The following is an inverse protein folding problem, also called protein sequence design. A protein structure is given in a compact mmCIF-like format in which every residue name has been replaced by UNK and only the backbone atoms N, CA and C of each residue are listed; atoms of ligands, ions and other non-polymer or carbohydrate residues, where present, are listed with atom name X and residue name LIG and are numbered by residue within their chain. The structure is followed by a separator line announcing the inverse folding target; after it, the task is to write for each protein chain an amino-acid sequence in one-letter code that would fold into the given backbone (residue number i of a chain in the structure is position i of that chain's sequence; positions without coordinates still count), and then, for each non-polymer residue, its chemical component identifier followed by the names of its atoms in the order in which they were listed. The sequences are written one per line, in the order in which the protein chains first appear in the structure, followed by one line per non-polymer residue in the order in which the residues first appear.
data_IF_854900105701
#
_entry.id   IF_854900105701
#
_cell.length_a   1.000
_cell.length_b   1.000
_cell.length_c   1.000
_cell.angle_alpha   90.00
_cell.angle_beta   90.00
_cell.angle_gamma   90.00
#
_symmetry.space_group_name_H-M   'P 1'
#
loop_
_entity.id
_entity.type
_entity.pdbx_description
1 polymer ?
#
# COMPACT_ATOMS: atom_id res chain seq x y z
N UNK A 1 -5.92 -0.67 15.88
CA UNK A 1 -6.05 0.77 15.00
C UNK A 1 -4.66 1.44 15.16
N UNK A 2 -3.89 2.06 14.43
CA UNK A 2 -2.70 2.83 14.03
C UNK A 2 -3.73 4.53 14.92
N UNK A 3 -3.28 5.02 15.88
CA UNK A 3 -4.09 6.53 15.77
C UNK A 3 -3.93 7.20 14.29
N UNK A 4 -4.99 7.95 13.95
CA UNK A 4 -5.04 9.13 12.44
C UNK A 4 -4.95 10.22 13.34
N UNK A 5 -4.25 10.89 12.77
CA UNK A 5 -3.95 12.33 13.02
C UNK A 5 -4.42 12.72 11.56
N UNK A 6 -4.89 14.59 11.43
CA UNK A 6 -5.03 15.48 10.42
C UNK A 6 -5.51 14.58 9.28
N UNK A 7 -6.97 14.54 9.24
CA UNK A 7 -7.49 14.10 8.28
C UNK A 7 -7.85 14.88 6.90
N UNK A 8 -7.97 16.12 7.85
CA UNK A 8 -8.66 17.56 6.92
C UNK A 8 -7.13 18.37 5.98
N UNK A 9 -5.88 17.96 6.34
CA UNK A 9 -4.94 18.41 5.56
C UNK A 9 -4.75 17.14 3.71
N UNK A 10 -5.71 16.28 3.68
CA UNK A 10 -5.68 15.71 2.68
C UNK A 10 -7.26 15.58 2.40
N UNK A 11 -8.25 16.90 2.76
CA UNK A 11 -9.35 16.84 2.55
C UNK A 11 -10.56 15.87 3.19
N UNK A 12 -10.02 15.01 4.03
CA UNK A 12 -11.23 14.19 4.59
C UNK A 12 -11.83 14.79 5.86
N UNK A 13 -13.06 14.58 6.19
CA UNK A 13 -13.59 14.97 7.22
C UNK A 13 -13.88 13.98 7.76
N UNK A 14 -13.75 14.51 9.56
CA UNK A 14 -13.94 13.39 10.31
C UNK A 14 -15.48 12.57 10.05
N UNK A 15 -16.29 12.93 9.80
CA UNK A 15 -17.78 12.57 9.26
C UNK A 15 -17.63 11.69 8.44
N UNK A 16 -16.73 11.73 7.05
CA UNK A 16 -16.67 11.09 5.81
C UNK A 16 -15.35 9.59 6.28
N UNK A 17 -14.30 9.84 7.00
CA UNK A 17 -14.00 8.79 7.88
C UNK A 17 -14.69 7.70 8.98
N UNK A 18 -15.33 8.16 9.96
CA UNK A 18 -16.10 7.36 10.46
C UNK A 18 -17.18 6.66 9.78
N UNK A 19 -17.48 7.27 8.63
CA UNK A 19 -18.53 6.65 7.46
C UNK A 19 -17.97 5.36 7.14
N UNK A 20 -17.03 5.73 6.53
CA UNK A 20 -15.93 4.81 5.75
C UNK A 20 -15.62 3.53 7.07
N UNK A 21 -15.32 4.08 8.03
CA UNK A 21 -14.98 3.03 9.05
C UNK A 21 -16.52 2.21 9.79
N UNK A 22 -17.28 2.57 9.41
CA UNK A 22 -18.74 1.97 9.70
C UNK A 22 -18.53 1.02 8.61
N UNK A 23 -18.81 1.32 7.26
CA UNK A 23 -19.04 0.32 6.34
C UNK A 23 -17.84 -0.91 6.00
N UNK A 24 -16.68 -0.14 6.28
CA UNK A 24 -15.38 -1.34 6.54
C UNK A 24 -15.79 -2.17 7.35
N UNK A 25 -16.21 -2.04 8.87
CA UNK A 25 -16.87 -2.87 10.11
C UNK A 25 -17.99 -4.00 9.54
N UNK A 26 -19.10 -3.16 8.53
CA UNK A 26 -19.73 -4.67 8.05
C UNK A 26 -19.52 -5.13 6.60
N UNK A 27 -17.98 -4.84 6.52
CA UNK A 27 -17.49 -5.45 5.17
C UNK A 27 -17.77 -5.35 3.78
N UNK A 28 -18.76 -3.63 3.89
CA UNK A 28 -19.08 -2.70 2.34
C UNK A 28 -17.87 -2.15 1.95
N UNK A 29 -16.52 -2.91 1.80
CA UNK A 29 -15.66 -2.36 1.39
C UNK A 29 -15.88 -1.38 -0.53
N UNK A 30 -16.64 -1.99 -1.15
CA UNK A 30 -16.95 -1.47 -1.94
C UNK A 30 -18.09 -0.59 -2.16
N UNK A 31 -18.10 0.11 -1.07
CA UNK A 31 -19.06 1.38 -1.12
C UNK A 31 -18.06 2.53 -1.36
N UNK A 32 -19.06 3.52 -1.66
CA UNK A 32 -18.07 4.87 -2.20
C UNK A 32 -17.92 5.11 -1.08
N UNK A 33 -18.40 5.27 0.09
CA UNK A 33 -17.42 6.27 1.78
C UNK A 33 -15.74 5.10 1.78
N UNK A 34 -16.09 3.88 1.76
CA UNK A 34 -14.66 3.21 1.59
C UNK A 34 -13.56 3.29 0.49
N UNK A 35 -13.92 3.43 -0.66
CA UNK A 35 -13.63 3.59 -2.07
C UNK A 35 -13.13 5.17 -2.20
N UNK A 36 -13.70 5.83 -1.44
CA UNK A 36 -12.72 7.68 -1.71
C UNK A 36 -12.22 7.68 -0.43
N UNK A 37 -12.39 7.49 0.47
CA UNK A 37 -11.23 7.65 1.37
C UNK A 37 -9.87 6.87 1.23
N UNK A 38 -10.35 5.35 0.94
CA UNK A 38 -9.05 4.89 0.46
C UNK A 38 -8.23 5.31 -0.60
N UNK A 39 -8.71 5.80 -1.55
CA UNK A 39 -8.17 6.80 -3.24
C UNK A 39 -7.87 8.21 -2.16
N UNK A 40 -8.05 8.43 -2.02
CA UNK A 40 -7.74 10.12 -1.78
C UNK A 40 -6.38 9.98 -0.06
N UNK A 41 -6.81 8.74 0.22
CA UNK A 41 -5.56 8.23 1.13
C UNK A 41 -4.45 7.81 0.06
N UNK A 42 -4.44 7.06 -0.62
CA UNK A 42 -3.40 6.64 -1.24
C UNK A 42 -3.13 7.69 -2.25
N UNK A 43 -3.78 8.58 -3.02
CA UNK A 43 -2.95 9.88 -3.33
C UNK A 43 -2.41 10.76 -2.81
N UNK A 44 -2.16 10.98 -1.78
CA UNK A 44 -1.81 11.29 -0.49
C UNK A 44 -0.14 10.86 0.40
N UNK A 45 -0.39 9.82 -0.12
CA UNK A 45 0.34 8.27 0.23
C UNK A 45 0.04 7.82 2.35
N UNK A 46 -0.82 8.90 2.64
CA UNK A 46 -1.98 8.18 3.76
C UNK A 46 -2.05 6.89 4.23
N UNK A 47 -0.89 6.14 3.65
CA UNK A 47 -1.21 3.89 4.29
C UNK A 47 -1.84 3.60 5.50
N UNK A 48 -1.43 5.05 6.64
CA UNK A 48 -2.18 4.53 7.72
C UNK A 48 -3.40 4.32 7.81
N UNK A 49 -4.28 5.09 7.00
CA UNK A 49 -5.92 5.22 6.64
C UNK A 49 -6.09 3.82 5.54
N UNK A 50 -5.22 3.66 5.08
CA UNK A 50 -5.39 2.93 4.22
C UNK A 50 -5.77 0.94 5.21
N UNK A 51 -4.58 1.20 5.75
CA UNK A 51 -4.49 -0.15 7.26
C UNK A 51 -5.35 0.00 7.57
N UNK A 52 -5.49 1.41 8.35
CA UNK A 52 -7.08 1.03 9.29
C UNK A 52 -8.12 0.53 8.54
N UNK A 53 -8.67 1.41 7.72
CA UNK A 53 -9.46 0.55 6.59
C UNK A 53 -9.40 -0.67 6.63
N UNK A 54 -7.87 -1.68 6.53
CA UNK A 54 -8.33 -2.98 6.13
C UNK A 54 -8.33 -3.92 7.35
N UNK A 55 -7.69 -3.45 8.43
CA UNK A 55 -7.70 -3.86 10.03
C UNK A 55 -9.12 -3.91 10.55
N UNK A 56 -9.61 -2.49 10.40
CA UNK A 56 -11.35 -2.56 10.73
C UNK A 56 -12.23 -3.92 10.11
N UNK A 57 -11.71 -4.07 8.48
CA UNK A 57 -12.75 -4.76 7.47
C UNK A 57 -12.03 -6.34 7.82
N UNK A 58 -11.11 -6.65 8.76
CA UNK A 58 -10.51 -8.05 8.75
C UNK A 58 -10.46 -8.73 7.13
N UNK A 59 -9.90 -7.49 6.14
CA UNK A 59 -9.80 -8.28 4.90
C UNK A 59 -8.30 -7.14 3.95
N UNK A 60 -8.01 -7.89 3.42
CA UNK A 60 -6.83 -7.35 2.92
C UNK A 60 -7.21 -6.75 1.68
N UNK A 61 -6.33 -5.50 1.51
CA UNK A 61 -6.76 -4.26 0.31
C UNK A 61 -5.09 -4.37 0.03
N UNK A 62 -5.16 -4.15 -1.71
CA UNK A 62 -4.29 -3.38 -2.60
C UNK A 62 -4.65 -2.56 -3.09
N UNK A 63 -3.38 -1.80 -3.37
CA UNK A 63 -3.22 -0.31 -3.94
C UNK A 63 -2.69 -0.60 -5.27
N UNK A 64 -2.94 -0.36 -6.61
CA UNK A 64 -1.62 0.22 -7.62
C UNK A 64 -1.82 1.56 -8.03
N UNK A 65 -0.81 2.02 -8.20
CA UNK A 65 -0.39 3.42 -8.59
C UNK A 65 0.25 3.38 -9.68
N UNK A 66 -0.13 3.71 -11.18
CA UNK A 66 0.50 3.97 -12.62
C UNK A 66 1.17 4.64 -13.03
N UNK A 67 1.76 4.87 -14.20
CA UNK A 67 2.74 6.07 -14.50
C UNK A 67 2.05 7.26 -14.42
N UNK A 68 0.94 7.11 -14.58
CA UNK A 68 -0.21 8.20 -14.94
C UNK A 68 -0.91 8.74 -13.74
N UNK A 69 -0.13 8.36 -12.59
CA UNK A 69 -1.06 8.13 -10.98
C UNK A 69 -2.66 7.48 -11.04
N UNK A 70 -3.26 6.99 -12.07
CA UNK A 70 -4.04 6.10 -12.08
C UNK A 70 -4.09 5.04 -10.57
N UNK A 71 -5.31 5.39 -9.92
CA UNK A 71 -5.22 4.33 -8.93
C UNK A 71 -6.26 3.21 -9.05
N UNK A 72 -5.95 1.97 -8.58
CA UNK A 72 -6.68 1.20 -8.74
C UNK A 72 -6.58 0.10 -7.32
N UNK A 73 -8.04 -0.38 -6.66
CA UNK A 73 -7.89 -0.95 -5.47
C UNK A 73 -8.65 -1.96 -5.47
N UNK A 74 -7.92 -2.75 -5.16
CA UNK A 74 -8.44 -4.23 -5.18
C UNK A 74 -9.11 -4.91 -3.68
N UNK A 75 -9.62 -5.59 -2.88
CA UNK A 75 -10.51 -6.19 -1.76
C UNK A 75 -10.39 -7.96 -1.90
N UNK A 76 -9.57 -8.58 -0.54
CA UNK A 76 -9.84 -10.12 -0.43
C UNK A 76 -9.54 -10.64 0.60
N UNK A 77 -10.02 -11.72 0.84
CA UNK A 77 -9.51 -12.58 2.37
C UNK A 77 -8.14 -12.73 2.39
N UNK A 78 -7.40 -12.90 3.34
CA UNK A 78 -6.00 -13.30 3.12
C UNK A 78 -5.04 -14.13 2.28
N UNK A 79 -3.97 -13.88 1.88
CA UNK A 79 -3.45 -14.36 0.84
C UNK A 79 -3.95 -14.36 -0.58
N UNK A 80 -4.89 -13.56 -0.78
CA UNK A 80 -6.00 -14.05 -2.19
C UNK A 80 -5.70 -12.44 -2.92
N UNK A 81 -4.79 -11.49 -2.69
CA UNK A 81 -4.89 -10.33 -3.19
C UNK A 81 -3.63 -9.99 -3.63
N UNK A 82 -3.69 -10.83 -4.87
CA UNK A 82 -2.11 -10.28 -5.76
C UNK A 82 -2.32 -9.34 -6.50
N UNK A 83 -1.05 -8.76 -7.43
CA UNK A 83 -0.96 -7.90 -8.11
C UNK A 83 -1.33 -8.10 -9.30
N UNK A 84 -2.73 -7.34 -9.63
CA UNK A 84 -3.61 -7.62 -10.44
C UNK A 84 -3.77 -6.06 -11.76
N UNK A 85 -2.69 -5.87 -12.43
CA UNK A 85 -2.94 -4.47 -13.58
C UNK A 85 -4.23 -4.46 -14.11
N UNK A 86 -4.97 -3.90 -13.74
CA UNK A 86 -6.40 -3.55 -14.96
C UNK A 86 -5.93 -3.17 -16.36
N UNK A 87 -6.70 -3.74 -17.14
CA UNK A 87 -6.46 -3.24 -18.98
C UNK A 87 -6.66 -1.61 -18.71
N UNK A 88 -5.63 -1.04 -19.40
CA UNK A 88 -5.75 0.24 -19.47
C UNK A 88 -5.18 1.29 -18.83
N UNK A 89 -4.29 0.48 -17.42
CA UNK A 89 -3.28 1.25 -16.63
C UNK A 89 -1.86 1.07 -17.28
N UNK A 90 -1.04 2.48 -16.94
CA UNK A 90 0.06 2.38 -18.10
C UNK A 90 1.34 2.11 -17.14
N UNK A 91 2.16 1.21 -17.56
CA UNK A 91 3.73 0.84 -16.98
C UNK A 91 4.70 1.84 -17.43
N UNK A 92 6.11 1.86 -16.23
CA UNK A 92 5.71 1.49 -15.60
C UNK A 92 4.72 1.52 -14.14
N UNK A 93 4.44 0.79 -13.61
CA UNK A 93 4.23 1.24 -12.10
C UNK A 93 4.66 1.68 -11.44
N UNK A 94 4.07 2.79 -10.54
CA UNK A 94 4.92 3.42 -9.42
C UNK A 94 4.87 3.10 -8.21
N UNK A 95 3.71 2.28 -8.02
CA UNK A 95 4.04 1.68 -6.35
C UNK A 95 2.94 0.94 -6.57
N UNK A 96 3.04 -0.54 -5.63
CA UNK A 96 2.04 -1.51 -5.30
C UNK A 96 2.28 -1.61 -4.01
N UNK A 97 1.14 -1.87 -2.82
CA UNK A 97 0.50 -1.42 -1.99
C UNK A 97 -0.31 -2.51 -1.36
N UNK A 98 0.42 -3.47 -0.34
CA UNK A 98 -0.42 -4.93 0.08
C UNK A 98 -0.75 -4.11 1.61
N UNK A 99 -1.69 -4.81 2.12
CA UNK A 99 -2.05 -4.81 3.63
C UNK A 99 -2.01 -6.26 3.94
N UNK A 100 -1.61 -6.50 5.43
CA UNK A 100 -1.62 -7.54 6.22
C UNK A 100 -2.26 -7.60 7.51
N UNK A 101 -4.24 -7.18 7.56
CA UNK A 101 -4.73 -6.61 8.67
C UNK A 101 -4.44 -7.76 9.78
N UNK A 102 -3.68 -6.79 10.91
CA UNK A 102 -3.74 -7.79 12.44
C UNK A 102 -2.56 -8.94 12.28
N UNK A 103 -1.24 -8.15 11.79
CA UNK A 103 0.04 -9.07 11.16
C UNK A 103 1.04 -8.16 10.69
N UNK A 104 2.32 -8.98 11.44
CA UNK A 104 3.50 -7.92 10.77
C UNK A 104 3.59 -7.94 9.13
N UNK A 105 4.35 -6.85 9.14
CA UNK A 105 4.61 -6.41 7.64
C UNK A 105 5.86 -6.94 7.24
N UNK A 106 5.49 -8.10 6.05
CA UNK A 106 6.51 -9.21 5.58
C UNK A 106 6.48 -9.69 4.26
N UNK A 107 7.27 -9.99 3.12
CA UNK A 107 6.97 -10.25 2.11
C UNK A 107 6.49 -11.80 2.22
N UNK A 108 4.97 -11.95 1.54
CA UNK A 108 4.86 -13.58 1.76
C UNK A 108 4.67 -14.17 0.49
N UNK A 109 4.46 -15.28 0.52
CA UNK A 109 4.59 -16.32 -0.64
C UNK A 109 4.21 -15.58 -2.12
N UNK A 110 2.80 -15.01 -1.55
CA UNK A 110 1.96 -14.15 -2.68
C UNK A 110 2.82 -12.94 -3.07
N UNK A 111 3.03 -12.18 -2.17
CA UNK A 111 3.93 -11.31 -2.46
C UNK A 111 5.14 -11.06 -3.83
N UNK A 112 5.87 -11.98 -2.43
CA UNK A 112 6.94 -12.28 -3.28
C UNK A 112 6.84 -12.88 -4.67
N UNK A 113 5.90 -14.11 -5.17
CA UNK A 113 5.47 -14.38 -6.83
C UNK A 113 5.01 -13.06 -7.74
N UNK A 114 4.25 -12.05 -7.02
CA UNK A 114 3.81 -10.97 -7.38
C UNK A 114 5.05 -9.88 -7.56
N UNK A 115 5.91 -9.81 -6.96
CA UNK A 115 7.46 -8.96 -7.20
C UNK A 115 8.02 -9.62 -8.06
N UNK A 116 8.32 -10.82 -8.25
CA UNK A 116 8.52 -11.75 -9.11
C UNK A 116 8.11 -11.57 -10.08
N UNK A 117 6.79 -11.96 -10.66
CA UNK A 117 6.01 -11.43 -11.67
C UNK A 117 6.00 -10.16 -12.39
N UNK A 118 6.20 -8.89 -11.55
CA UNK A 118 6.01 -7.30 -11.68
C UNK A 118 7.67 -7.02 -12.16
N UNK A 119 8.62 -7.31 -11.93
CA UNK A 119 10.11 -7.30 -11.62
C UNK A 119 10.52 -6.15 -12.88
N UNK A 120 9.91 -6.27 -14.11
CA UNK A 120 9.77 -5.35 -15.37
C UNK A 120 9.13 -3.95 -15.59
N UNK A 121 8.06 -4.09 -14.74
CA UNK A 121 6.80 -3.03 -14.61
C UNK A 121 6.60 -2.30 -13.60
N UNK A 122 7.07 -2.87 -12.24
CA UNK A 122 6.80 -1.97 -11.30
C UNK A 122 8.01 -1.60 -10.39
N UNK A 123 8.03 -0.05 -10.02
CA UNK A 123 9.57 0.20 -9.28
C UNK A 123 9.46 -0.05 -7.51
N UNK A 124 8.76 0.10 -7.14
CA UNK A 124 8.15 -0.40 -5.80
C UNK A 124 6.98 -1.07 -5.14
N UNK A 125 7.15 -1.55 -3.94
CA UNK A 125 5.99 -2.21 -3.04
C UNK A 125 6.20 -1.76 -2.20
N UNK A 126 5.15 -2.04 -0.87
CA UNK A 126 4.97 -1.71 0.19
C UNK A 126 3.86 -2.63 0.62
N UNK A 127 4.45 -3.51 2.19
CA UNK A 127 3.48 -4.26 2.85
C UNK A 127 3.51 -3.26 3.95
N UNK A 128 1.84 -3.23 4.60
CA UNK A 128 1.39 -2.46 5.59
C UNK A 128 1.05 -3.09 6.52
N UNK A 129 1.51 -3.15 8.22
CA UNK A 129 1.60 -4.54 9.20
C UNK A 129 1.56 -4.06 10.14
N UNK A 130 1.50 -4.76 11.29
CA UNK A 130 1.68 -4.23 12.96
C UNK A 130 3.03 -4.44 12.76
N UNK A 131 4.32 -4.06 13.12
CA UNK A 131 4.40 -2.31 13.89
C UNK A 131 4.26 -1.43 12.73
N UNK A 132 4.24 -1.88 11.59
CA UNK A 132 4.94 -0.68 10.52
C UNK A 132 4.68 -1.13 8.97
N UNK A 133 5.53 -0.61 8.06
CA UNK A 133 5.26 -0.57 6.61
C UNK A 133 6.95 -1.54 6.63
N UNK A 134 7.01 -2.63 5.85
CA UNK A 134 7.88 -3.14 4.68
C UNK A 134 7.70 -2.31 3.55
N UNK A 135 8.93 -2.10 2.53
CA UNK A 135 9.25 -1.55 1.21
C UNK A 135 9.92 -2.22 0.46
N UNK A 136 10.11 -2.14 -0.37
CA UNK A 136 11.51 -2.61 -1.57
C UNK A 136 11.11 -1.42 -2.44
N UNK A 137 12.29 -1.60 -3.02
CA UNK A 137 12.51 -0.63 -4.53
C UNK A 137 13.35 -1.77 -5.39
N UNK A 138 12.98 -1.51 -6.81
CA UNK A 138 13.26 -2.33 -7.96
C UNK A 138 14.36 -1.76 -8.57
N UNK A 139 15.62 -1.74 -7.99
CA UNK A 139 16.70 -1.41 -8.59
C UNK A 139 17.31 -1.79 -9.43
N UNK A 140 17.06 -2.94 -9.86
CA UNK A 140 17.38 -4.13 -11.06
C UNK A 140 18.37 -4.66 -10.87
N UNK A 141 19.85 -5.08 -11.94
CA UNK A 141 20.95 -6.00 -11.12
C UNK A 141 21.89 -5.53 -10.25
N UNK A 142 21.62 -4.21 -10.19
CA UNK A 142 23.02 -3.24 -9.66
C UNK A 142 22.60 -3.90 -7.73
N UNK A 143 21.45 -4.87 -7.06
CA UNK A 143 20.92 -4.64 -5.67
C UNK A 143 21.88 -5.20 -4.87
N UNK A 144 22.42 -4.65 -3.86
CA UNK A 144 23.40 -5.69 -2.77
C UNK A 144 22.99 -6.13 -1.86
N UNK A 145 21.70 -6.01 -1.15
CA UNK A 145 20.93 -6.37 -0.36
C UNK A 145 19.27 -6.78 -1.03
N UNK A 146 18.86 -8.15 -1.19
CA UNK A 146 17.21 -8.07 -2.21
C UNK A 146 17.42 -9.51 -1.20
N UNK A 147 15.20 -9.11 -1.34
CA UNK A 147 14.72 -10.12 -1.71
C UNK A 147 15.26 -11.89 -1.74
N UNK A 148 15.65 -11.88 -2.71
CA UNK A 148 16.22 -12.97 -3.63
C UNK A 148 17.54 -13.05 -4.13
N UNK A 149 18.36 -14.38 -3.44
CA UNK A 149 19.62 -14.42 -4.12
C UNK A 149 19.54 -14.12 -5.88
N UNK A 150 18.40 -14.87 -6.35
CA UNK A 150 19.11 -14.87 -7.81
C UNK A 150 17.31 -14.95 -7.97
N UNK A 151 17.30 -14.69 -9.59
CA UNK A 151 16.14 -14.83 -10.44
C UNK A 151 15.33 -13.31 -10.03
N UNK A 152 14.55 -13.14 -10.29
CA UNK A 152 13.60 -11.91 -10.51
C UNK A 152 13.45 -11.06 -9.13
N UNK A 153 14.23 -11.57 -8.24
CA UNK A 153 13.56 -11.33 -6.63
C UNK A 153 15.16 -10.30 -6.34
N UNK A 154 16.07 -10.73 -6.98
CA UNK A 154 17.35 -9.79 -6.80
C UNK A 154 17.19 -8.87 -7.10
N UNK A 155 16.85 -8.38 -8.07
CA UNK A 155 15.89 -6.93 -7.88
C UNK A 155 16.00 -5.82 -7.38
N UNK A 156 15.22 -6.68 -6.19
CA UNK A 156 14.28 -6.05 -5.14
C UNK A 156 14.93 -6.09 -3.77
N UNK A 157 14.54 -4.85 -3.03
CA UNK A 157 15.43 -4.37 -2.17
C UNK A 157 15.27 -4.97 -0.85
N UNK A 158 15.78 -5.48 -0.12
CA UNK A 158 14.84 -5.94 1.06
C UNK A 158 15.14 -4.98 2.62
N UNK A 159 14.28 -4.53 2.94
CA UNK A 159 14.49 -3.45 3.79
C UNK A 159 13.71 -3.58 5.01
N UNK A 160 14.19 -3.01 6.14
CA UNK A 160 13.48 -3.24 7.10
C UNK A 160 11.85 -3.02 7.43
N UNK A 161 11.64 -3.53 8.34
CA UNK A 161 10.07 -2.76 8.90
C UNK A 161 10.24 -1.28 9.82
N UNK A 162 9.79 -0.18 9.40
CA UNK A 162 9.86 1.18 9.31
C UNK A 162 8.56 1.28 10.57
N UNK A 163 8.61 1.37 11.24
CA UNK A 163 7.43 1.47 12.53
C UNK A 163 6.44 2.79 12.29
N UNK A 164 5.17 2.67 12.33
CA UNK A 164 4.19 3.73 12.45
C UNK A 164 4.34 5.27 12.70
N UNK A 165 5.08 5.28 13.63
CA UNK A 165 5.01 6.28 14.57
C UNK A 165 6.61 6.88 13.79
N UNK A 166 7.62 6.41 13.63
CA UNK A 166 8.60 6.63 12.63
C UNK A 166 8.33 7.01 11.31
N UNK A 167 7.25 6.37 10.61
CA UNK A 167 6.81 6.49 9.36
C UNK A 167 6.06 8.00 8.93
N UNK A 168 5.50 8.36 10.10
CA UNK A 168 4.44 9.62 10.09
C UNK A 168 5.54 10.43 9.75
N UNK A 169 7.05 10.77 11.15
CA UNK A 169 7.47 12.06 11.21
C UNK A 169 8.26 11.96 10.45
N UNK A 170 8.78 11.01 9.54
CA UNK A 170 9.42 10.86 8.53
C UNK A 170 8.68 11.98 7.24
N UNK A 171 7.69 11.49 6.89
CA UNK A 171 7.00 12.01 5.91
C UNK A 171 6.15 13.36 6.55
N UNK A 172 6.22 13.67 7.40
CA UNK A 172 6.05 15.73 8.23
C UNK A 172 7.39 16.18 7.68
N UNK A 173 8.39 15.68 7.55
CA UNK A 173 9.83 16.14 7.35
C UNK A 173 10.51 16.22 5.76
N UNK A 174 9.51 15.36 5.08
CA UNK A 174 9.46 15.50 3.57
C UNK A 174 8.04 15.62 2.74
N UNK A 175 8.01 16.49 2.15
CA UNK A 175 6.45 16.98 1.50
C UNK A 175 6.74 16.32 0.11
N UNK A 176 6.14 15.36 -0.25
CA UNK A 176 6.16 14.91 -1.25
C UNK A 176 6.06 15.88 -2.34
N UNK A 177 7.11 15.92 -3.13
CA UNK A 177 6.95 16.44 -4.74
C UNK A 177 6.55 15.89 -5.38
N UNK A 178 4.89 16.49 -5.31
CA UNK A 178 4.01 16.35 -6.50
C UNK A 178 4.67 16.92 -7.44
N UNK A 179 5.20 16.19 -8.45
CA UNK A 179 5.67 16.89 -9.77
C UNK A 179 4.11 16.95 -10.43
N UNK A 180 3.88 18.27 -11.11
CA UNK A 180 2.70 18.17 -11.71
C UNK A 180 3.41 17.86 -13.03
#
# INVERSE_FOLDING_TARGET
MIPVMDLEAIGITYEQWMRACIQAEAQAVESDDVLDVQRNAAEHGRWDLVYNLSLIAGLETSVLIDADGQIQIDWGSPGRVPLRPPVGMMAPFRVWVHTHPGFHAYWSGTDKNSLAIAQGILSSALVLGAPGIKQSRNLGPDNDHSIGLEGPLQHWTEEDVVPWDRWYAERQNSPIEVMA
#
